data_IF_443706731319
#
_entry.id   IF_443706731319
#
_cell.length_a   1.000
_cell.length_b   1.000
_cell.length_c   1.000
_cell.angle_alpha   90.00
_cell.angle_beta   90.00
_cell.angle_gamma   90.00
#
_symmetry.space_group_name_H-M   'P 1'
#
loop_
_entity.id
_entity.type
_entity.pdbx_description
1 polymer ?
#
# COMPACT_ATOMS: atom_id res chain seq x y z
N UNK A 1 12.94 -36.84 1.48
CA UNK A 1 13.18 -35.33 1.91
C UNK A 1 13.64 -35.00 3.51
N UNK A 2 14.38 -34.40 4.24
CA UNK A 2 14.55 -33.68 5.37
C UNK A 2 13.33 -33.17 5.86
N UNK A 3 12.82 -33.61 6.95
CA UNK A 3 11.27 -33.30 7.32
C UNK A 3 11.46 -32.16 8.66
N UNK A 4 10.88 -30.97 8.59
CA UNK A 4 11.11 -30.25 9.81
C UNK A 4 9.39 -29.96 10.14
N UNK A 5 9.15 -29.83 11.75
CA UNK A 5 8.11 -29.55 12.15
C UNK A 5 7.69 -28.48 12.05
N UNK A 6 6.49 -27.50 11.29
CA UNK A 6 6.36 -26.22 11.94
C UNK A 6 5.47 -26.47 13.39
N UNK A 7 5.57 -25.54 14.21
CA UNK A 7 5.32 -25.24 15.24
C UNK A 7 4.04 -24.21 15.67
N UNK A 8 3.45 -23.89 16.13
CA UNK A 8 2.27 -23.07 16.49
C UNK A 8 3.30 -22.27 17.72
N UNK A 9 2.28 -20.72 18.21
CA UNK A 9 2.99 -20.38 19.00
C UNK A 9 3.04 -21.00 20.47
N UNK A 10 2.36 -22.01 20.77
CA UNK A 10 2.35 -23.01 22.04
C UNK A 10 3.22 -24.19 21.58
N UNK A 11 4.31 -24.58 20.78
CA UNK A 11 5.18 -25.38 20.63
C UNK A 11 4.18 -26.60 20.20
N UNK A 12 2.82 -26.71 19.48
CA UNK A 12 2.06 -27.86 19.24
C UNK A 12 2.46 -27.98 17.67
N UNK A 13 3.02 -28.78 16.78
CA UNK A 13 2.90 -29.43 15.63
C UNK A 13 2.00 -29.07 14.66
N UNK A 14 1.69 -28.22 13.61
CA UNK A 14 0.41 -27.57 12.49
C UNK A 14 0.59 -28.16 11.50
N UNK A 15 1.98 -28.67 11.00
CA UNK A 15 2.64 -29.08 9.86
C UNK A 15 3.53 -29.47 9.31
N UNK A 16 4.34 -29.99 8.47
CA UNK A 16 5.36 -30.17 8.20
C UNK A 16 6.16 -29.12 7.16
N UNK A 17 7.31 -28.99 7.11
CA UNK A 17 8.07 -28.41 5.75
C UNK A 17 9.06 -29.56 5.37
N UNK A 18 9.24 -29.61 4.14
CA UNK A 18 10.66 -30.70 3.63
C UNK A 18 11.35 -30.09 2.47
N UNK A 19 12.57 -30.22 2.84
CA UNK A 19 13.51 -30.18 1.75
C UNK A 19 13.87 -31.40 1.03
N UNK A 20 14.05 -31.23 0.18
CA UNK A 20 14.57 -32.20 -1.15
C UNK A 20 16.05 -32.26 -0.37
N UNK A 21 16.68 -34.07 -0.22
CA UNK A 21 18.19 -33.95 -0.54
C UNK A 21 18.39 -34.81 -1.87
N UNK A 22 19.23 -33.52 -2.84
CA UNK A 22 19.92 -33.75 -3.98
C UNK A 22 18.70 -33.01 -5.18
N UNK A 23 18.71 -33.28 -6.44
CA UNK A 23 17.81 -32.48 -7.02
C UNK A 23 16.67 -32.51 -7.46
N UNK A 24 16.01 -33.12 -6.43
CA UNK A 24 14.64 -33.14 -6.86
C UNK A 24 13.62 -32.26 -7.16
N UNK A 25 12.86 -32.04 -7.69
CA UNK A 25 11.53 -30.86 -7.44
C UNK A 25 10.04 -30.96 -6.89
N UNK A 26 9.78 -30.16 -6.34
CA UNK A 26 10.53 -28.78 -5.73
C UNK A 26 11.01 -29.29 -4.34
N UNK A 27 12.41 -27.63 -4.51
CA UNK A 27 13.17 -27.68 -3.42
C UNK A 27 12.63 -27.52 -2.24
N UNK A 28 11.80 -27.00 -2.40
CA UNK A 28 11.29 -27.02 -0.81
C UNK A 28 9.16 -27.62 -1.07
N UNK A 29 8.85 -28.12 -0.21
CA UNK A 29 7.44 -28.44 -0.17
C UNK A 29 6.68 -28.24 1.38
N UNK A 30 5.88 -27.40 1.40
CA UNK A 30 4.87 -27.35 3.06
C UNK A 30 4.15 -28.24 2.78
N UNK A 31 3.01 -28.71 3.96
CA UNK A 31 2.15 -29.28 4.19
C UNK A 31 0.64 -28.10 3.31
N UNK A 32 0.25 -29.09 2.81
CA UNK A 32 -0.80 -28.12 2.09
C UNK A 32 -1.83 -27.80 3.28
N UNK A 33 -2.98 -26.72 3.66
CA UNK A 33 -3.17 -26.16 4.35
C UNK A 33 -4.34 -26.31 4.70
N UNK A 34 -4.46 -26.24 6.51
CA UNK A 34 -5.73 -27.46 7.16
C UNK A 34 -6.61 -26.30 7.81
N UNK A 35 -7.38 -26.30 8.59
CA UNK A 35 -7.87 -25.72 9.29
C UNK A 35 -7.10 -25.64 11.04
N UNK A 36 -5.91 -26.05 10.69
CA UNK A 36 -4.75 -25.71 12.16
C UNK A 36 -3.57 -24.88 11.17
N UNK A 37 -3.58 -25.44 10.37
CA UNK A 37 -2.07 -24.60 9.35
C UNK A 37 -2.90 -23.68 8.49
N UNK A 38 -3.08 -22.83 8.93
CA UNK A 38 -2.73 -21.66 7.85
C UNK A 38 -1.37 -20.84 7.61
N UNK A 39 -0.78 -20.97 6.10
CA UNK A 39 0.44 -20.41 5.81
C UNK A 39 0.43 -18.60 6.02
N UNK A 40 -0.82 -18.01 5.93
CA UNK A 40 -0.81 -16.65 5.53
C UNK A 40 -0.52 -15.68 7.50
N UNK A 41 -0.93 -17.16 8.81
CA UNK A 41 -1.07 -16.33 9.72
C UNK A 41 0.13 -17.11 10.49
N UNK A 42 0.78 -18.35 10.57
CA UNK A 42 2.17 -18.74 11.33
C UNK A 42 3.40 -18.31 10.57
N UNK A 43 4.32 -18.06 11.52
CA UNK A 43 5.69 -17.92 10.84
C UNK A 43 6.62 -19.22 11.66
N UNK A 44 7.69 -19.13 10.81
CA UNK A 44 8.43 -20.77 12.02
C UNK A 44 9.44 -19.74 12.17
N UNK A 45 9.50 -20.20 13.60
CA UNK A 45 10.80 -19.70 14.56
C UNK A 45 9.76 -19.00 15.31
N UNK A 46 8.49 -18.57 15.46
CA UNK A 46 8.09 -17.60 16.20
C UNK A 46 7.84 -18.48 17.59
N UNK A 47 7.44 -19.32 17.95
CA UNK A 47 7.58 -19.99 19.20
C UNK A 47 8.58 -19.66 19.77
N UNK A 48 9.83 -19.87 19.23
CA UNK A 48 10.94 -19.22 20.29
C UNK A 48 11.28 -17.84 20.31
N UNK A 49 11.34 -17.78 19.23
CA UNK A 49 11.11 -16.00 18.80
C UNK A 49 10.81 -14.91 19.95
N UNK A 50 9.37 -15.64 20.46
CA UNK A 50 8.43 -14.98 21.10
C UNK A 50 8.53 -14.60 22.33
N UNK A 51 9.97 -15.95 22.66
CA UNK A 51 10.70 -15.60 24.55
C UNK A 51 11.89 -15.00 24.07
N UNK A 52 12.68 -14.37 22.91
CA UNK A 52 13.41 -13.72 22.92
C UNK A 52 13.82 -12.47 24.16
N UNK A 53 14.90 -12.17 24.43
CA UNK A 53 15.23 -10.68 25.29
C UNK A 53 15.39 -9.86 24.30
N UNK A 54 15.61 -10.24 22.87
CA UNK A 54 16.24 -8.87 21.89
C UNK A 54 14.67 -8.05 22.01
N UNK A 55 14.77 -6.77 21.74
CA UNK A 55 13.82 -5.94 21.77
C UNK A 55 13.47 -5.82 20.04
N UNK A 56 13.75 -6.37 19.10
CA UNK A 56 13.32 -6.65 17.39
C UNK A 56 13.64 -8.35 17.39
N UNK A 57 12.86 -8.39 15.83
CA UNK A 57 12.65 -9.31 15.54
C UNK A 57 13.58 -9.50 14.31
N UNK A 58 13.91 -11.06 13.79
CA UNK A 58 14.67 -10.52 12.09
C UNK A 58 13.72 -11.73 11.48
N UNK A 59 13.56 -10.83 10.49
CA UNK A 59 12.55 -11.56 9.56
C UNK A 59 13.27 -12.42 8.20
N UNK A 60 13.81 -13.12 8.24
CA UNK A 60 14.41 -14.00 7.06
C UNK A 60 13.26 -14.31 5.80
N UNK A 61 13.66 -15.10 4.25
CA UNK A 61 12.84 -15.48 3.63
C UNK A 61 13.11 -17.26 3.62
N UNK A 62 13.45 -18.10 4.22
CA UNK A 62 13.13 -19.12 4.52
C UNK A 62 13.45 -19.88 6.23
N UNK A 63 12.85 -20.87 6.79
CA UNK A 63 13.05 -21.83 7.88
C UNK A 63 14.26 -22.19 7.91
N UNK A 64 15.28 -22.23 6.56
CA UNK A 64 16.71 -22.73 6.62
C UNK A 64 17.48 -21.84 7.06
N UNK A 65 17.14 -20.82 6.91
CA UNK A 65 17.82 -19.08 7.47
C UNK A 65 17.38 -18.91 9.01
N UNK A 66 16.28 -19.46 9.24
CA UNK A 66 15.96 -19.40 10.54
C UNK A 66 16.68 -20.55 11.77
N UNK A 67 16.91 -21.78 10.90
CA UNK A 67 17.10 -22.54 11.56
C UNK A 67 19.12 -22.24 12.16
N UNK A 68 20.04 -21.55 10.64
CA UNK A 68 20.99 -21.16 10.59
C UNK A 68 21.13 -20.14 11.79
N UNK A 69 20.49 -19.23 11.65
CA UNK A 69 20.36 -17.95 12.11
C UNK A 69 20.02 -18.55 14.21
N UNK A 70 19.36 -19.28 15.10
CA UNK A 70 18.92 -19.95 15.63
C UNK A 70 20.76 -20.78 16.00
N UNK A 71 20.98 -21.71 15.15
CA UNK A 71 22.20 -22.04 15.69
C UNK A 71 23.58 -21.48 16.33
N UNK A 72 23.34 -19.97 15.44
CA UNK A 72 24.02 -18.68 15.52
C UNK A 72 23.90 -18.28 16.64
N UNK A 73 22.89 -18.19 17.33
CA UNK A 73 22.59 -17.62 18.81
C UNK A 73 21.74 -16.42 18.48
N UNK A 74 20.78 -16.15 17.09
CA UNK A 74 19.72 -15.40 17.11
C UNK A 74 18.29 -15.65 17.05
N UNK A 75 17.97 -16.54 18.43
CA UNK A 75 16.74 -16.98 18.64
C UNK A 75 15.31 -16.28 18.36
N UNK A 76 15.25 -15.12 18.35
CA UNK A 76 14.54 -13.88 17.52
C UNK A 76 13.88 -13.81 16.25
N UNK A 77 14.59 -14.90 15.15
CA UNK A 77 14.59 -15.14 13.99
C UNK A 77 13.33 -15.59 13.27
N UNK A 78 12.56 -15.36 12.62
CA UNK A 78 11.40 -15.91 11.92
C UNK A 78 11.28 -16.13 10.22
N UNK A 79 10.46 -16.81 9.62
CA UNK A 79 10.74 -16.49 8.28
C UNK A 79 9.19 -16.99 7.80
N UNK A 80 8.23 -16.64 6.92
CA UNK A 80 7.09 -17.13 6.21
C UNK A 80 7.14 -18.61 5.77
N UNK A 81 6.10 -19.06 5.52
CA UNK A 81 6.22 -20.76 5.37
C UNK A 81 5.89 -20.70 3.87
N UNK A 82 6.63 -20.43 3.04
CA UNK A 82 6.56 -20.83 1.53
C UNK A 82 5.41 -19.68 0.66
N UNK A 83 4.90 -18.31 1.46
CA UNK A 83 4.03 -17.61 1.16
C UNK A 83 4.79 -16.44 1.14
N UNK A 84 4.12 -14.68 0.33
CA UNK A 84 4.48 -13.93 0.87
C UNK A 84 4.21 -13.51 2.05
N UNK A 85 4.91 -12.41 2.75
CA UNK A 85 4.85 -11.56 3.90
C UNK A 85 3.29 -11.12 3.91
N UNK A 86 2.47 -11.22 5.14
CA UNK A 86 1.12 -10.46 4.67
C UNK A 86 0.78 -10.15 5.99
N UNK A 87 -0.39 -9.22 6.08
CA UNK A 87 -0.42 -8.36 7.16
C UNK A 87 -1.19 -8.95 7.97
N UNK A 88 -1.67 -10.10 8.40
CA UNK A 88 -1.98 -11.33 9.31
C UNK A 88 -0.67 -11.50 10.01
N UNK A 89 0.64 -11.55 9.39
CA UNK A 89 2.18 -11.96 9.86
C UNK A 89 2.74 -10.97 10.24
N UNK A 90 2.45 -9.36 10.19
CA UNK A 90 2.51 -8.09 10.44
C UNK A 90 1.49 -7.87 11.96
N UNK A 91 0.66 -8.39 12.16
CA UNK A 91 -0.20 -8.11 13.16
C UNK A 91 -0.17 -9.26 14.36
N UNK A 92 0.35 -10.56 13.68
CA UNK A 92 1.10 -11.33 14.65
C UNK A 92 2.37 -11.33 15.07
N UNK A 93 3.36 -10.25 14.62
CA UNK A 93 4.58 -10.20 15.03
C UNK A 93 4.33 -8.81 15.79
N UNK A 94 3.62 -7.86 15.83
CA UNK A 94 3.21 -6.68 16.68
C UNK A 94 3.08 -7.12 17.86
N UNK A 95 2.75 -8.24 18.15
CA UNK A 95 2.30 -8.65 19.69
C UNK A 95 3.73 -8.95 20.39
N UNK A 96 4.56 -9.07 19.83
CA UNK A 96 5.70 -9.29 20.42
C UNK A 96 6.87 -8.62 20.19
N UNK A 97 6.54 -7.79 19.08
CA UNK A 97 7.94 -6.59 19.15
C UNK A 97 7.15 -5.38 18.04
N UNK A 98 7.75 -4.06 18.30
CA UNK A 98 7.43 -2.96 17.55
C UNK A 98 8.66 -2.97 16.64
N UNK A 99 9.80 -3.61 16.73
CA UNK A 99 10.83 -3.29 15.71
C UNK A 99 11.29 -4.73 15.12
N UNK A 100 11.08 -4.44 13.55
CA UNK A 100 11.90 -6.06 12.73
C UNK A 100 12.99 -5.56 12.35
N UNK A 101 13.73 -5.98 11.77
CA UNK A 101 14.74 -6.27 10.61
C UNK A 101 15.28 -7.24 9.80
N UNK A 102 14.33 -6.79 8.39
CA UNK A 102 14.28 -7.94 7.22
C UNK A 102 15.90 -8.30 7.00
N UNK A 103 15.81 -9.54 6.85
CA UNK A 103 17.10 -10.22 6.50
C UNK A 103 16.98 -10.91 5.42
N UNK A 104 16.58 -10.40 4.38
CA UNK A 104 15.67 -11.36 2.71
C UNK A 104 17.47 -11.41 1.95
N UNK A 105 17.11 -12.28 1.07
CA UNK A 105 18.48 -12.40 0.34
C UNK A 105 18.69 -11.02 -0.08
N UNK A 106 20.26 -11.34 -0.97
CA UNK A 106 20.72 -9.85 -0.98
C UNK A 106 20.81 -10.19 -2.71
N UNK A 107 19.73 -10.74 -3.33
CA UNK A 107 19.53 -10.93 -4.86
C UNK A 107 18.45 -9.79 -4.56
N UNK A 108 17.89 -9.77 -6.34
CA UNK A 108 16.88 -9.06 -6.89
C UNK A 108 15.64 -9.59 -6.24
N UNK A 109 15.27 -10.61 -6.02
CA UNK A 109 14.03 -11.16 -5.32
C UNK A 109 13.91 -10.84 -4.02
N UNK A 110 15.00 -11.12 -3.19
CA UNK A 110 14.62 -10.31 -1.71
C UNK A 110 14.90 -8.95 -1.51
N UNK A 111 15.17 -8.22 -2.51
CA UNK A 111 15.22 -7.00 -2.22
C UNK A 111 13.59 -6.38 -2.80
N UNK A 112 12.87 -7.02 -3.96
CA UNK A 112 11.66 -6.73 -4.49
C UNK A 112 10.51 -7.73 -2.81
N UNK A 113 10.66 -8.47 -2.28
CA UNK A 113 10.39 -9.25 -0.93
C UNK A 113 10.33 -7.97 -0.25
N UNK A 114 11.75 -7.42 0.30
CA UNK A 114 12.17 -6.07 1.34
C UNK A 114 10.45 -5.02 0.89
N UNK A 115 11.17 -4.79 -0.25
CA UNK A 115 10.10 -3.64 -1.09
C UNK A 115 8.50 -3.88 -0.74
N UNK A 116 8.28 -5.18 -0.40
CA UNK A 116 6.72 -5.66 -0.65
C UNK A 116 6.43 -5.59 1.30
N UNK A 117 7.25 -5.67 1.85
CA UNK A 117 6.83 -6.31 3.00
C UNK A 117 6.80 -4.95 4.14
N UNK A 118 7.77 -4.31 3.91
CA UNK A 118 7.82 -2.91 4.61
C UNK A 118 7.15 -2.49 4.45
N UNK A 119 5.89 -1.93 3.82
CA UNK A 119 4.20 -0.74 3.58
C UNK A 119 3.82 -1.64 4.96
N UNK A 120 3.47 -3.06 4.70
CA UNK A 120 3.08 -3.99 5.40
C UNK A 120 3.25 -4.27 6.89
N UNK A 121 4.79 -3.78 6.79
CA UNK A 121 4.81 -3.73 8.72
C UNK A 121 4.68 -2.52 9.70
N UNK A 122 5.14 -1.27 8.58
CA UNK A 122 4.38 0.30 8.84
C UNK A 122 2.69 0.03 8.71
N UNK A 123 2.19 -0.64 8.63
CA UNK A 123 0.69 -0.75 8.26
C UNK A 123 0.39 -0.53 9.61
N UNK A 124 0.53 -1.85 10.33
CA UNK A 124 1.15 -1.92 11.48
C UNK A 124 1.48 -1.09 12.96
N UNK A 125 1.83 -0.45 12.69
CA UNK A 125 2.84 0.84 13.21
C UNK A 125 3.97 -0.05 13.63
N UNK A 126 4.70 -0.94 12.66
CA UNK A 126 6.45 -1.47 13.63
C UNK A 126 7.47 -0.37 12.44
N UNK A 127 8.44 -0.32 13.68
CA UNK A 127 9.66 0.25 13.16
C UNK A 127 10.65 -0.86 12.48
N UNK A 128 10.80 -0.50 11.05
CA UNK A 128 11.33 -1.53 9.90
C UNK A 128 12.58 -1.22 9.54
N UNK A 129 13.78 -2.26 9.74
CA UNK A 129 15.20 -1.82 9.02
C UNK A 129 15.52 -3.25 8.26
N UNK A 130 16.55 -2.61 7.25
CA UNK A 130 16.65 -3.82 6.34
C UNK A 130 18.42 -4.05 6.46
N UNK A 131 18.77 -5.46 6.27
CA UNK A 131 20.01 -5.80 6.59
C UNK A 131 20.66 -5.76 5.20
N UNK A 132 21.95 -5.38 4.73
CA UNK A 132 22.44 -5.49 3.94
C UNK A 132 23.78 -6.57 3.72
N UNK A 133 23.40 -8.03 3.51
CA UNK A 133 24.50 -8.57 4.13
C UNK A 133 25.70 -8.58 2.45
N UNK A 134 26.04 -8.06 1.40
CA UNK A 134 26.70 -8.26 1.01
C UNK A 134 28.12 -7.77 1.46
N UNK A 135 28.78 -8.72 0.66
CA UNK A 135 28.87 -9.58 -0.52
C UNK A 135 28.03 -10.43 -0.75
N UNK A 136 27.62 -11.00 0.54
CA UNK A 136 27.21 -12.66 1.02
C UNK A 136 25.88 -12.42 0.78
N UNK A 137 24.98 -13.97 -0.29
CA UNK A 137 23.70 -13.98 -0.65
C UNK A 137 22.62 -13.79 0.86
N UNK A 138 22.98 -14.55 1.38
CA UNK A 138 22.29 -14.60 2.80
C UNK A 138 22.36 -14.97 4.12
N UNK A 139 21.77 -15.03 5.24
CA UNK A 139 22.24 -14.73 6.50
C UNK A 139 23.81 -16.25 6.95
N UNK A 140 23.09 -17.17 6.40
CA UNK A 140 23.93 -18.66 6.22
C UNK A 140 25.30 -18.22 5.84
N UNK A 141 25.05 -18.08 4.73
CA UNK A 141 26.48 -17.46 3.70
C UNK A 141 27.27 -16.94 4.76
N UNK A 142 27.04 -15.33 5.41
CA UNK A 142 27.68 -14.56 5.98
C UNK A 142 27.90 -15.04 7.48
N UNK A 143 27.06 -15.93 8.17
CA UNK A 143 27.47 -16.04 9.30
C UNK A 143 28.50 -17.18 9.13
N UNK A 144 28.73 -17.98 7.94
CA UNK A 144 29.67 -19.40 7.75
C UNK A 144 30.79 -18.43 7.97
N UNK A 145 31.09 -17.86 6.50
CA UNK A 145 32.12 -16.63 6.83
C UNK A 145 32.98 -16.03 7.34
N UNK A 146 31.98 -15.23 8.31
CA UNK A 146 32.70 -13.81 8.87
C UNK A 146 32.08 -14.40 10.26
N UNK A 147 31.01 -15.16 10.61
CA UNK A 147 30.89 -15.51 12.28
C UNK A 147 29.48 -14.42 12.57
N UNK A 148 29.19 -14.98 14.28
CA UNK A 148 27.81 -14.57 14.20
C UNK A 148 28.08 -12.85 14.97
N UNK A 149 29.52 -12.91 15.60
CA UNK A 149 29.59 -11.55 16.44
C UNK A 149 29.47 -10.41 14.72
N UNK A 150 30.06 -10.78 13.43
CA UNK A 150 30.42 -9.79 12.63
C UNK A 150 28.30 -9.73 12.24
N UNK A 151 28.05 -10.58 12.12
CA UNK A 151 26.46 -10.55 11.83
C UNK A 151 25.65 -9.46 12.88
N UNK A 152 26.06 -9.66 14.30
CA UNK A 152 25.64 -8.62 15.31
C UNK A 152 25.75 -7.54 15.00
N UNK A 153 27.33 -6.97 14.70
CA UNK A 153 26.97 -5.67 14.07
C UNK A 153 26.41 -5.12 12.68
N UNK A 154 26.38 -5.89 11.95
CA UNK A 154 26.08 -5.60 10.74
C UNK A 154 24.29 -5.34 11.02
N UNK A 155 23.86 -5.93 12.04
CA UNK A 155 22.33 -5.72 12.72
C UNK A 155 22.00 -4.55 13.17
N UNK A 156 23.02 -4.25 13.99
CA UNK A 156 23.27 -2.83 14.33
C UNK A 156 23.62 -0.82 13.46
N UNK A 157 24.13 -1.86 12.03
CA UNK A 157 24.47 -0.97 10.91
C UNK A 157 22.74 -0.67 9.54
N UNK A 158 21.89 -1.99 10.51
CA UNK A 158 21.05 -2.07 9.90
C UNK A 158 20.21 -1.08 9.12
N UNK A 159 19.63 -0.71 7.67
CA UNK A 159 19.58 0.68 7.23
C UNK A 159 18.12 0.76 7.32
N UNK A 160 17.24 2.30 7.84
CA UNK A 160 16.01 2.50 8.09
C UNK A 160 15.28 2.07 6.48
N UNK A 161 14.48 1.71 6.70
CA UNK A 161 13.30 0.94 5.74
C UNK A 161 13.36 2.01 4.39
N UNK A 162 13.12 3.34 4.70
CA UNK A 162 12.83 4.80 3.67
C UNK A 162 13.99 4.67 3.22
N UNK A 163 15.26 4.93 3.83
CA UNK A 163 16.77 5.13 3.07
C UNK A 163 16.87 3.91 2.15
N UNK A 164 16.73 2.65 2.63
CA UNK A 164 16.89 1.36 1.85
C UNK A 164 15.96 1.84 0.26
N UNK A 165 14.88 1.89 0.58
CA UNK A 165 14.01 2.20 -0.49
C UNK A 165 14.59 3.39 -1.38
N UNK A 166 14.90 4.63 -0.96
CA UNK A 166 15.36 5.68 -1.26
C UNK A 166 16.90 5.02 -2.28
N UNK A 167 17.57 4.31 -1.81
CA UNK A 167 18.93 3.41 -2.20
C UNK A 167 18.64 2.58 -4.03
N UNK A 168 17.58 1.85 -3.56
CA UNK A 168 16.86 1.00 -4.61
C UNK A 168 16.31 1.64 -5.60
N UNK A 169 15.46 3.00 -5.67
CA UNK A 169 14.93 3.89 -6.05
C UNK A 169 16.45 4.34 -6.93
N UNK A 170 17.38 4.77 -6.66
CA UNK A 170 18.54 5.10 -7.00
C UNK A 170 19.05 4.34 -7.91
N UNK A 171 18.81 3.07 -8.03
CA UNK A 171 19.88 2.14 -8.67
C UNK A 171 19.02 1.95 -10.07
N UNK A 172 18.13 2.54 -10.20
CA UNK A 172 17.23 2.21 -11.62
C UNK A 172 17.48 3.58 -12.41
N UNK A 173 18.22 4.32 -11.89
CA UNK A 173 18.52 5.86 -12.62
C UNK A 173 20.45 5.92 -12.76
N UNK A 174 20.46 6.57 -13.99
CA UNK A 174 22.22 6.66 -14.11
C UNK A 174 22.21 8.40 -13.72
N UNK A 175 23.15 7.74 -12.54
CA UNK A 175 23.13 9.53 -11.91
C UNK A 175 24.31 9.88 -12.69
N UNK A 176 25.15 10.05 -13.76
CA UNK A 176 25.80 10.87 -14.61
C UNK A 176 25.28 11.73 -15.32
N UNK A 177 24.19 10.84 -15.74
CA UNK A 177 23.00 11.71 -16.82
C UNK A 177 22.17 12.76 -16.02
N UNK A 178 22.38 14.12 -16.06
CA UNK A 178 21.36 15.44 -15.49
C UNK A 178 19.91 14.86 -15.72
N UNK A 179 19.70 14.08 -16.66
CA UNK A 179 17.91 14.05 -16.84
C UNK A 179 17.55 13.33 -15.94
N UNK A 180 18.38 11.83 -15.93
CA UNK A 180 17.99 10.68 -15.19
C UNK A 180 18.40 11.42 -13.70
N UNK A 181 19.23 11.59 -12.68
CA UNK A 181 19.41 12.51 -12.11
C UNK A 181 18.26 13.27 -11.19
N UNK A 182 17.79 14.06 -12.46
CA UNK A 182 16.45 14.92 -11.77
C UNK A 182 15.28 14.15 -12.00
N UNK A 183 15.21 12.85 -12.63
CA UNK A 183 13.76 12.18 -12.26
C UNK A 183 13.97 10.78 -10.97
N UNK A 184 15.38 11.00 -10.48
CA UNK A 184 15.49 9.98 -9.37
C UNK A 184 15.07 11.54 -8.33
N UNK A 185 15.66 13.04 -8.62
CA UNK A 185 15.17 13.68 -7.50
C UNK A 185 13.69 13.91 -7.17
N UNK A 186 12.69 14.18 -8.25
CA UNK A 186 11.34 14.24 -8.41
C UNK A 186 10.82 12.53 -7.70
N UNK A 187 11.56 11.64 -7.69
CA UNK A 187 10.83 10.24 -7.34
C UNK A 187 11.22 10.64 -6.16
N UNK A 188 12.29 11.00 -5.14
CA UNK A 188 12.65 11.03 -3.91
C UNK A 188 11.66 12.00 -3.26
N UNK A 189 11.23 13.08 -3.98
CA UNK A 189 10.95 14.14 -3.49
C UNK A 189 8.76 13.78 -3.12
N UNK A 190 8.75 13.11 -4.22
CA UNK A 190 7.24 12.45 -3.59
C UNK A 190 7.48 11.28 -3.26
N UNK A 191 8.24 10.70 -2.77
CA UNK A 191 8.31 9.34 -1.70
C UNK A 191 8.27 10.49 -0.12
N UNK A 192 9.16 11.38 -0.04
CA UNK A 192 9.23 12.19 1.01
C UNK A 192 8.09 12.73 1.36
N UNK A 193 7.10 12.98 1.11
CA UNK A 193 5.52 13.15 0.93
C UNK A 193 4.41 12.47 1.19
N UNK A 194 4.76 11.13 1.88
CA UNK A 194 4.35 10.25 2.60
C UNK A 194 4.50 10.35 3.89
N UNK A 195 5.19 11.34 4.30
CA UNK A 195 5.28 11.56 6.12
C UNK A 195 4.73 12.47 5.85
N UNK A 196 3.17 12.44 6.72
CA UNK A 196 2.13 13.65 6.93
C UNK A 196 2.59 14.93 7.69
N UNK A 197 3.44 14.64 9.02
CA UNK A 197 4.23 15.02 10.03
C UNK A 197 5.57 16.19 9.43
N UNK A 198 5.29 17.13 9.32
CA UNK A 198 6.48 18.42 8.93
C UNK A 198 7.38 18.01 9.65
N UNK A 199 7.86 17.95 10.72
CA UNK A 199 9.12 17.51 11.78
C UNK A 199 9.45 16.16 11.18
N UNK A 200 8.73 15.08 10.94
CA UNK A 200 9.04 13.65 10.62
C UNK A 200 10.02 13.93 9.02
N UNK A 201 8.98 14.45 8.15
CA UNK A 201 9.25 14.96 7.27
C UNK A 201 10.75 15.47 6.84
N UNK A 202 10.94 16.53 7.49
CA UNK A 202 12.46 17.18 7.84
C UNK A 202 12.79 16.26 8.04
N UNK A 203 13.58 15.44 8.61
CA UNK A 203 14.29 14.92 9.46
C UNK A 203 14.91 13.75 8.33
N UNK A 204 13.88 13.33 7.82
CA UNK A 204 13.65 12.35 6.38
C UNK A 204 14.76 13.28 4.96
N UNK A 205 13.90 14.56 4.93
CA UNK A 205 14.84 15.21 3.87
C UNK A 205 16.17 15.05 4.63
N UNK A 206 16.67 15.34 5.53
CA UNK A 206 17.96 15.71 6.16
C UNK A 206 18.81 14.40 6.13
N UNK A 207 18.00 13.22 6.25
CA UNK A 207 19.05 12.02 5.96
C UNK A 207 19.46 11.78 4.71
N UNK A 208 18.29 11.61 4.09
CA UNK A 208 18.24 11.90 2.48
C UNK A 208 19.29 12.68 1.59
N UNK A 209 19.24 14.10 2.03
CA UNK A 209 19.92 14.88 1.36
C UNK A 209 21.36 14.45 1.58
N UNK A 210 21.90 14.41 3.04
CA UNK A 210 23.29 13.59 3.67
C UNK A 210 23.62 12.43 2.55
N UNK A 211 23.04 11.69 2.66
CA UNK A 211 22.94 10.07 2.38
C UNK A 211 23.40 10.17 0.62
N UNK A 212 23.02 10.72 0.00
CA UNK A 212 22.40 11.22 -1.51
C UNK A 212 23.17 12.18 -1.97
N UNK A 213 23.79 12.97 -1.27
CA UNK A 213 24.82 14.25 -1.96
C UNK A 213 23.49 15.16 -2.53
N UNK A 214 22.30 15.53 -2.17
CA UNK A 214 21.63 16.09 -2.82
C UNK A 214 21.64 17.36 -1.54
N UNK A 215 21.77 18.74 -2.00
CA UNK A 215 21.77 19.67 -1.43
C UNK A 215 20.55 20.39 -0.37
N UNK A 216 20.48 19.96 0.75
CA UNK A 216 19.13 20.22 1.40
C UNK A 216 17.58 21.17 1.40
N UNK A 217 18.87 22.59 1.15
CA UNK A 217 17.47 23.60 -0.08
C UNK A 217 16.71 22.85 -0.78
N UNK A 218 17.39 22.46 -1.87
CA UNK A 218 17.15 22.16 -3.00
C UNK A 218 16.42 20.99 -2.96
N UNK A 219 16.12 19.85 -2.11
CA UNK A 219 15.62 18.76 -1.77
C UNK A 219 14.53 19.11 -1.27
N UNK A 220 14.52 20.20 -0.04
CA UNK A 220 13.43 20.87 0.56
C UNK A 220 12.27 21.81 -0.20
N UNK A 221 12.90 22.53 -0.83
CA UNK A 221 12.17 22.88 -2.29
C UNK A 221 11.70 22.44 -3.05
N UNK A 222 11.90 21.33 -4.04
CA UNK A 222 10.84 20.61 -4.49
C UNK A 222 10.28 19.73 -4.17
N UNK A 223 10.35 19.37 -2.60
CA UNK A 223 9.32 18.58 -1.65
C UNK A 223 7.78 19.63 -1.50
N UNK A 224 8.33 20.55 -0.92
CA UNK A 224 7.75 21.78 -1.18
C UNK A 224 6.47 22.40 -2.19
N UNK A 225 7.54 22.44 -3.30
CA UNK A 225 6.54 22.61 -4.73
C UNK A 225 5.87 21.23 -4.61
N UNK A 226 5.77 20.25 -4.73
CA UNK A 226 5.32 18.95 -5.29
C UNK A 226 4.35 18.70 -3.97
N UNK A 227 4.31 19.17 -2.70
CA UNK A 227 3.51 19.01 -1.86
C UNK A 227 2.09 20.17 -2.16
N UNK A 228 2.71 21.86 -2.72
CA UNK A 228 1.86 22.23 -2.83
C UNK A 228 1.15 21.97 -4.41
N UNK A 229 1.57 21.29 -4.96
CA UNK A 229 0.66 21.08 -6.71
C UNK A 229 -0.34 20.01 -6.16
N UNK A 230 0.35 19.19 -4.87
CA UNK A 230 -0.77 17.83 -4.70
C UNK A 230 -1.46 18.47 -3.49
N UNK A 231 -1.36 19.24 -2.61
CA UNK A 231 -1.94 19.71 -1.65
C UNK A 231 -3.16 20.80 -1.62
N UNK A 232 -3.70 21.37 -3.08
CA UNK A 232 -4.27 21.77 -3.27
C UNK A 232 -6.44 21.50 -3.14
N UNK A 233 -5.98 20.83 -1.51
CA UNK A 233 -7.56 20.51 -0.84
C UNK A 233 -7.22 21.16 0.08
N UNK A 234 -8.77 22.09 0.41
CA UNK A 234 -8.98 23.04 1.29
C UNK A 234 -8.47 22.87 2.74
N UNK A 235 -7.77 23.00 3.44
CA UNK A 235 -7.13 22.68 4.72
C UNK A 235 -5.42 23.70 5.01
N UNK A 236 -5.49 24.76 4.59
CA UNK A 236 -4.60 25.86 4.87
C UNK A 236 -5.01 27.16 4.99
N UNK A 237 -5.95 27.88 5.83
CA UNK A 237 -6.68 28.47 5.78
C UNK A 237 -5.62 29.36 7.13
N UNK A 238 -4.34 29.88 6.76
CA UNK A 238 -3.39 30.94 7.93
C UNK A 238 -2.59 30.96 7.70
N UNK A 239 -1.99 31.65 6.66
CA UNK A 239 -1.06 32.65 7.02
C UNK A 239 -0.93 33.94 5.67
N UNK A 240 -1.56 34.59 5.73
CA UNK A 240 -0.88 35.91 4.26
C UNK A 240 -0.03 36.78 4.81
N UNK A 241 1.61 36.67 4.42
CA UNK A 241 1.79 37.40 3.55
C UNK A 241 3.42 37.98 2.95
N UNK A 242 2.99 38.71 1.87
CA UNK A 242 4.25 38.80 1.08
C UNK A 242 5.39 37.77 -0.02
N UNK A 243 4.82 37.62 -1.48
CA UNK A 243 4.92 38.99 -2.11
C UNK A 243 4.22 38.80 -3.22
N UNK A 244 4.00 39.78 -4.42
CA UNK A 244 3.89 39.33 -5.46
C UNK A 244 5.06 39.23 -6.47
N UNK A 245 4.32 38.59 -7.52
CA UNK A 245 4.67 38.62 -9.37
C UNK A 245 5.60 37.72 -9.66
N UNK A 246 4.91 36.55 -10.35
CA UNK A 246 5.63 36.32 -12.46
C UNK A 246 3.96 35.29 -12.68
N UNK A 247 3.74 36.02 -13.26
CA UNK A 247 2.41 34.90 -14.51
C UNK A 247 3.25 34.17 -15.14
N UNK A 248 3.09 32.94 -15.16
CA UNK A 248 3.19 32.05 -16.33
C UNK A 248 1.39 30.83 -16.40
N UNK A 249 0.84 31.13 -17.35
CA UNK A 249 -0.15 30.44 -18.14
C UNK A 249 0.00 28.92 -17.38
N UNK A 250 -0.69 28.11 -16.84
CA UNK A 250 -0.92 26.67 -16.69
C UNK A 250 -2.58 26.14 -16.95
N UNK A 251 -2.71 25.25 -17.45
CA UNK A 251 -3.94 24.89 -18.25
C UNK A 251 -5.17 23.69 -16.68
N UNK A 252 -5.73 24.45 -16.15
CA UNK A 252 -6.63 23.90 -15.33
C UNK A 252 -7.50 21.99 -15.61
N UNK A 253 -7.05 21.95 -16.41
CA UNK A 253 -7.93 20.64 -16.58
C UNK A 253 -7.00 19.06 -16.21
N UNK A 254 -5.77 19.20 -16.00
CA UNK A 254 -5.35 17.53 -15.51
C UNK A 254 -5.69 17.45 -13.83
N UNK A 255 -5.65 18.27 -13.48
CA UNK A 255 -5.79 18.10 -11.70
C UNK A 255 -7.40 18.15 -11.41
N UNK A 256 -8.39 18.69 -12.36
CA UNK A 256 -9.65 18.22 -12.06
C UNK A 256 -9.71 16.79 -12.25
N UNK A 257 -8.74 16.39 -13.66
CA UNK A 257 -9.42 14.64 -14.38
C UNK A 257 -8.88 13.78 -12.95
N UNK A 258 -8.02 13.80 -12.66
CA UNK A 258 -7.73 12.88 -11.32
C UNK A 258 -8.37 13.17 -10.00
N UNK A 259 -8.84 13.67 -9.86
CA UNK A 259 -10.08 14.35 -8.27
C UNK A 259 -11.32 14.13 -8.94
N UNK A 260 -11.54 13.58 -10.45
CA UNK A 260 -12.95 12.81 -10.72
C UNK A 260 -12.63 11.72 -10.33
N UNK A 261 -11.52 10.61 -10.99
CA UNK A 261 -10.93 9.56 -11.14
C UNK A 261 -11.41 8.98 -9.63
N UNK A 262 -10.66 9.82 -8.98
CA UNK A 262 -10.61 8.87 -7.21
C UNK A 262 -11.64 9.11 -6.78
N UNK A 263 -12.58 10.03 -6.76
CA UNK A 263 -14.11 9.89 -5.77
C UNK A 263 -14.93 8.88 -7.07
N UNK A 264 -15.08 8.41 -8.16
CA UNK A 264 -15.60 7.31 -8.54
C UNK A 264 -14.97 6.17 -8.44
N UNK A 265 -13.52 6.07 -8.03
CA UNK A 265 -13.05 4.81 -7.72
C UNK A 265 -13.59 4.59 -5.94
N UNK A 266 -13.42 5.52 -5.43
CA UNK A 266 -13.38 5.45 -4.07
C UNK A 266 -15.33 5.25 -3.74
N UNK A 267 -15.93 5.75 -4.45
CA UNK A 267 -18.14 5.61 -4.46
C UNK A 267 -17.82 4.00 -4.86
N UNK A 268 -17.46 3.35 -6.05
CA UNK A 268 -17.44 2.17 -6.15
C UNK A 268 -17.17 1.08 -5.55
N UNK A 269 -15.97 1.12 -4.38
CA UNK A 269 -15.21 0.30 -3.34
C UNK A 269 -16.42 0.63 -2.41
N UNK A 270 -17.26 1.67 -2.04
CA UNK A 270 -18.47 1.08 -1.12
C UNK A 270 -19.13 1.07 -1.16
N UNK A 271 -19.90 0.54 -2.44
CA UNK A 271 -20.93 -0.02 -3.12
C UNK A 271 -20.95 -1.74 -3.37
N UNK A 272 -19.61 -1.82 -3.50
CA UNK A 272 -19.01 -3.11 -3.37
C UNK A 272 -19.00 -4.01 -2.16
N UNK A 273 -18.39 -3.36 -1.05
CA UNK A 273 -18.22 -3.73 0.45
C UNK A 273 -19.29 -3.39 1.29
N UNK A 274 -20.68 -3.25 0.70
CA UNK A 274 -21.69 -2.26 1.19
C UNK A 274 -22.55 -2.21 0.21
N UNK A 275 -23.44 -3.69 -0.01
CA UNK A 275 -24.69 -3.66 -1.19
C UNK A 275 -25.47 -2.87 -0.49
N UNK A 276 -25.96 -2.68 0.65
CA UNK A 276 -26.98 -1.96 1.75
C UNK A 276 -26.94 -0.15 1.31
N UNK A 277 -26.18 0.05 0.71
CA UNK A 277 -25.92 1.42 0.14
C UNK A 277 -26.08 1.87 -0.62
N UNK A 278 -26.59 0.99 -1.62
CA UNK A 278 -27.42 0.92 -2.96
C UNK A 278 -28.49 1.69 -2.54
N UNK A 279 -29.60 1.26 -1.98
CA UNK A 279 -30.95 1.69 -1.46
C UNK A 279 -31.17 3.14 -1.19
N UNK A 280 -29.60 3.57 0.03
CA UNK A 280 -29.63 5.01 0.06
C UNK A 280 -29.07 5.99 -0.91
N UNK A 281 -28.47 5.49 -2.22
CA UNK A 281 -28.22 5.86 -3.15
C UNK A 281 -29.54 5.94 -4.72
N UNK A 282 -30.25 5.61 -4.37
CA UNK A 282 -31.48 4.85 -5.50
C UNK A 282 -32.04 6.33 -5.58
N UNK A 283 -32.34 6.38 -7.32
CA UNK A 283 -32.55 7.99 -7.56
C UNK A 283 -31.60 8.77 -7.86
N UNK A 284 -30.52 9.06 -6.75
CA UNK A 284 -29.62 9.87 -7.02
C UNK A 284 -28.31 9.60 -8.03
N UNK A 285 -27.70 8.19 -7.69
CA UNK A 285 -26.88 8.04 -8.77
C UNK A 285 -27.29 6.50 -9.44
N UNK A 286 -26.67 6.94 -10.79
CA UNK A 286 -26.87 5.48 -11.54
C UNK A 286 -25.49 5.41 -12.14
N UNK A 287 -25.28 4.07 -12.93
CA UNK A 287 -24.33 3.57 -13.92
C UNK A 287 -23.73 5.13 -14.52
N UNK A 288 -24.18 5.61 -14.86
CA UNK A 288 -23.83 6.52 -15.95
C UNK A 288 -23.42 7.72 -15.58
N UNK A 289 -23.59 8.08 -14.48
CA UNK A 289 -22.65 9.07 -13.61
C UNK A 289 -21.43 9.02 -13.46
N UNK A 290 -20.80 7.57 -13.70
CA UNK A 290 -19.31 7.25 -14.13
C UNK A 290 -18.95 7.48 -15.23
N UNK A 291 -18.60 9.17 -14.92
CA UNK A 291 -17.81 9.35 -16.35
C UNK A 291 -16.59 8.74 -16.94
N UNK A 292 -16.10 8.36 -16.10
CA UNK A 292 -14.73 7.43 -16.64
C UNK A 292 -14.62 6.32 -17.27
N UNK A 293 -14.36 5.73 -18.50
CA UNK A 293 -14.88 4.87 -19.43
C UNK A 293 -14.45 3.53 -18.72
N UNK A 294 -13.99 3.43 -17.96
CA UNK A 294 -13.28 2.10 -17.19
C UNK A 294 -14.00 1.99 -16.02
N UNK A 295 -14.03 2.48 -15.39
CA UNK A 295 -15.43 2.66 -14.10
C UNK A 295 -17.00 2.89 -14.51
N UNK A 296 -17.35 3.54 -15.17
CA UNK A 296 -18.23 3.59 -16.24
C UNK A 296 -18.88 1.91 -16.27
N UNK A 297 -18.00 1.20 -16.93
CA UNK A 297 -18.31 -0.43 -17.42
C UNK A 297 -18.53 -1.10 -16.22
N UNK A 298 -17.36 -0.75 -15.24
CA UNK A 298 -17.68 -1.37 -13.61
C UNK A 298 -19.01 -1.30 -13.02
N UNK A 299 -19.21 0.18 -12.74
CA UNK A 299 -20.28 0.83 -12.40
C UNK A 299 -21.75 0.25 -13.38
N UNK A 300 -21.77 -0.20 -14.42
CA UNK A 300 -22.79 -1.13 -15.16
C UNK A 300 -22.81 -2.36 -15.11
N UNK A 301 -22.10 -3.07 -14.87
CA UNK A 301 -21.96 -4.25 -13.86
C UNK A 301 -22.28 -4.83 -12.93
N UNK A 302 -21.93 -3.54 -11.51
CA UNK A 302 -21.78 -3.38 -10.24
C UNK A 302 -23.26 -3.49 -10.03
N UNK A 303 -24.30 -2.52 -10.71
CA UNK A 303 -25.52 -1.53 -10.67
C UNK A 303 -26.10 -3.04 -11.25
N UNK A 304 -26.17 -3.75 -11.87
CA UNK A 304 -26.68 -4.40 -13.00
C UNK A 304 -26.68 -6.15 -11.76
N UNK A 305 -25.31 -6.34 -11.23
CA UNK A 305 -25.38 -7.28 -10.01
C UNK A 305 -26.00 -7.41 -9.28
N UNK A 306 -25.82 -6.07 -8.41
CA UNK A 306 -27.15 -5.48 -7.70
C UNK A 306 -28.74 -5.87 -7.23
N UNK A 307 -28.90 -5.39 -9.24
CA UNK A 307 -30.46 -5.48 -9.41
C UNK A 307 -30.86 -6.99 -9.76
N UNK A 308 -29.86 -8.42 -10.22
CA UNK A 308 -30.17 -9.19 -10.08
C UNK A 308 -29.96 -10.14 -8.66
N UNK A 309 -29.89 -10.09 -7.81
CA UNK A 309 -28.93 -10.04 -6.38
C UNK A 309 -28.07 -10.87 -6.61
N UNK A 310 -26.95 -10.41 -7.52
CA UNK A 310 -25.61 -11.89 -7.86
C UNK A 310 -24.63 -10.97 -8.29
N UNK A 311 -24.47 -9.93 -7.67
CA UNK A 311 -22.92 -9.20 -7.78
C UNK A 311 -21.62 -10.35 -7.84
N UNK A 312 -20.91 -10.76 -8.58
CA UNK A 312 -19.82 -11.73 -9.32
C UNK A 312 -18.84 -11.01 -9.18
N UNK A 313 -17.95 -10.98 -8.24
CA UNK A 313 -16.76 -10.18 -8.14
C UNK A 313 -15.25 -10.82 -9.48
N UNK A 314 -15.70 -12.25 -8.98
CA UNK A 314 -14.74 -12.73 -10.07
C UNK A 314 -15.08 -12.57 -11.64
N UNK A 315 -16.64 -12.33 -11.95
CA UNK A 315 -17.16 -12.13 -13.33
C UNK A 315 -16.78 -10.75 -14.03
N UNK A 316 -16.82 -9.63 -13.35
CA UNK A 316 -16.32 -8.62 -12.79
C UNK A 316 -14.60 -8.63 -13.83
N UNK A 317 -13.81 -8.92 -12.72
CA UNK A 317 -12.68 -9.63 -13.10
C UNK A 317 -12.00 -10.02 -14.07
N UNK A 318 -12.89 -10.91 -14.57
CA UNK A 318 -12.85 -11.96 -15.45
C UNK A 318 -12.82 -11.36 -16.94
N UNK A 319 -13.95 -10.09 -16.80
CA UNK A 319 -14.10 -9.57 -17.99
C UNK A 319 -13.22 -8.30 -18.53
N UNK A 320 -11.90 -7.86 -17.74
CA UNK A 320 -10.80 -7.75 -18.02
C UNK A 320 -9.68 -8.33 -18.26
N UNK A 321 -9.46 -9.29 -17.67
CA UNK A 321 -8.35 -10.34 -17.67
C UNK A 321 -7.37 -10.12 -18.78
N UNK A 322 -7.95 -9.41 -20.51
CA UNK A 322 -7.01 -9.42 -21.41
C UNK A 322 -6.47 -8.07 -21.54
N UNK A 323 -6.65 -6.93 -20.41
CA UNK A 323 -5.84 -5.80 -20.23
C UNK A 323 -5.25 -5.43 -18.71
N UNK A 324 -4.06 -5.89 -18.31
CA UNK A 324 -3.40 -6.41 -17.38
C UNK A 324 -3.38 -4.88 -16.42
N UNK A 325 -3.74 -3.84 -17.11
CA UNK A 325 -3.88 -2.51 -16.12
C UNK A 325 -4.48 -2.32 -15.90
N UNK A 326 -6.05 -1.99 -16.74
CA UNK A 326 -7.59 -2.56 -16.29
C UNK A 326 -8.20 -3.37 -15.39
N UNK A 327 -7.17 -5.20 -15.36
CA UNK A 327 -7.39 -5.67 -14.53
C UNK A 327 -6.60 -5.53 -12.97
N UNK A 328 -5.63 -4.90 -13.22
CA UNK A 328 -5.34 -3.81 -11.64
C UNK A 328 -5.80 -3.21 -10.85
N UNK A 329 -6.62 -2.07 -11.88
CA UNK A 329 -7.42 -1.55 -11.31
C UNK A 329 -8.52 -1.79 -10.61
N UNK A 330 -9.11 -2.75 -11.52
CA UNK A 330 -10.55 -3.19 -11.52
C UNK A 330 -10.37 -4.26 -9.57
N UNK A 331 -9.15 -4.73 -9.86
CA UNK A 331 -9.26 -5.54 -9.01
C UNK A 331 -8.81 -4.79 -7.73
N UNK A 332 -8.46 -3.53 -7.54
CA UNK A 332 -7.82 -2.54 -6.52
C UNK A 332 -9.43 -2.13 -5.63
N UNK A 333 -10.49 -2.26 -6.70
CA UNK A 333 -12.05 -1.90 -6.22
C UNK A 333 -12.35 -2.62 -4.97
N UNK A 334 -12.08 -4.10 -5.23
CA UNK A 334 -12.05 -5.28 -4.45
C UNK A 334 -11.46 -5.64 -3.05
N UNK A 335 -10.20 -5.00 -3.70
CA UNK A 335 -9.25 -5.29 -2.71
C UNK A 335 -9.11 -4.53 -1.38
N UNK A 336 -9.81 -2.84 -1.95
CA UNK A 336 -9.69 -2.14 -0.67
C UNK A 336 -10.84 -2.44 0.21
N UNK A 337 -9.78 -2.31 1.30
CA UNK A 337 -11.22 -2.03 2.62
C UNK A 337 -11.01 -1.06 2.72
N UNK A 338 -12.18 0.24 3.01
CA UNK A 338 -12.28 1.19 3.43
C UNK A 338 -12.09 0.85 5.00
N UNK A 339 -11.27 1.92 5.35
CA UNK A 339 -10.40 2.18 6.50
C UNK A 339 -11.22 1.69 8.19
N UNK A 340 -11.28 1.18 8.43
CA UNK A 340 -11.55 0.35 9.89
C UNK A 340 -11.39 1.67 11.03
N UNK A 341 -10.61 3.02 10.48
CA UNK A 341 -10.34 3.81 11.91
C UNK A 341 -11.22 5.09 11.71
N UNK A 342 -11.92 5.04 10.84
CA UNK A 342 -13.13 6.03 10.92
C UNK A 342 -14.47 5.61 11.88
N UNK A 343 -14.90 6.64 12.73
CA UNK A 343 -15.93 6.72 13.35
C UNK A 343 -17.45 6.55 12.24
N UNK A 344 -18.41 6.34 12.98
CA UNK A 344 -19.43 5.92 11.77
C UNK A 344 -19.91 7.41 11.29
N UNK A 345 -19.97 8.51 11.97
CA UNK A 345 -20.65 9.51 11.49
C UNK A 345 -19.57 10.04 10.83
N UNK A 346 -18.28 9.95 10.63
CA UNK A 346 -16.83 10.39 9.66
C UNK A 346 -17.05 9.89 8.26
N UNK A 347 -17.88 8.41 8.30
CA UNK A 347 -17.99 7.58 7.47
C UNK A 347 -19.07 7.89 6.76
N UNK A 348 -19.90 8.21 7.47
CA UNK A 348 -21.33 8.46 6.81
C UNK A 348 -21.31 9.82 6.09
N UNK A 349 -20.18 10.74 6.86
CA UNK A 349 -20.13 11.94 5.82
C UNK A 349 -19.20 12.09 4.76
N UNK A 350 -18.34 10.90 5.12
CA UNK A 350 -17.20 10.64 3.57
C UNK A 350 -18.02 10.35 2.30
N UNK A 351 -19.03 9.42 2.67
CA UNK A 351 -19.61 8.84 1.85
C UNK A 351 -20.74 9.70 0.93
N UNK A 352 -21.77 10.34 1.75
CA UNK A 352 -22.37 11.30 1.28
C UNK A 352 -21.52 12.67 0.57
N UNK A 353 -20.38 13.26 1.03
CA UNK A 353 -19.65 13.99 0.26
C UNK A 353 -19.34 13.18 -0.98
N UNK A 354 -19.05 11.56 -1.35
CA UNK A 354 -18.27 10.92 -2.24
C UNK A 354 -19.27 11.14 -3.60
N UNK A 355 -20.72 10.59 -2.81
CA UNK A 355 -22.08 10.78 -3.65
C UNK A 355 -22.46 12.09 -4.57
N UNK A 356 -21.88 12.88 -3.20
CA UNK A 356 -22.47 14.17 -4.28
C UNK A 356 -21.54 14.76 -5.44
N UNK A 357 -19.75 14.42 -4.76
CA UNK A 357 -18.76 14.49 -5.59
C UNK A 357 -18.59 14.13 -7.07
N UNK A 358 -19.63 12.99 -7.48
CA UNK A 358 -19.48 12.20 -8.41
C UNK A 358 -20.82 12.49 -9.50
N UNK A 359 -22.16 12.74 -8.44
CA UNK A 359 -23.32 13.66 -8.97
C UNK A 359 -22.37 14.45 -9.56
N UNK A 360 -22.39 15.87 -9.02
CA UNK A 360 -22.09 17.00 -9.25
C UNK A 360 -20.82 16.97 -10.55
N UNK A 361 -20.06 15.96 -10.46
CA UNK A 361 -19.09 16.14 -11.73
C UNK A 361 -19.47 15.36 -12.96
N UNK A 362 -20.89 14.36 -13.14
CA UNK A 362 -21.74 13.95 -14.02
C UNK A 362 -22.30 14.97 -14.82
N UNK A 363 -23.22 16.04 -13.82
CA UNK A 363 -23.68 17.39 -14.54
C UNK A 363 -22.63 17.70 -15.02
N UNK A 364 -21.42 18.27 -14.35
CA UNK A 364 -20.85 19.30 -15.05
C UNK A 364 -20.05 18.78 -16.23
N UNK A 365 -20.43 17.40 -16.61
CA UNK A 365 -19.57 16.41 -17.44
C UNK A 365 -20.97 16.71 -18.68
N UNK A 366 -21.85 16.64 -18.33
CA UNK A 366 -22.93 16.80 -19.58
C UNK A 366 -23.41 18.17 -19.87
N UNK A 367 -23.61 19.00 -18.81
CA UNK A 367 -23.27 20.46 -19.27
C UNK A 367 -22.09 20.95 -20.29
N UNK A 368 -21.27 19.94 -20.33
CA UNK A 368 -20.37 20.37 -21.72
C UNK A 368 -20.63 19.64 -22.90
N UNK A 369 -21.73 18.83 -23.03
CA UNK A 369 -21.73 18.12 -23.74
C UNK A 369 -23.31 18.40 -24.43
N UNK A 370 -24.24 18.91 -23.49
CA UNK A 370 -25.62 19.65 -23.56
C UNK A 370 -26.03 19.91 -25.55
N UNK A 371 -26.60 19.39 -25.72
CA UNK A 371 -27.13 19.59 -27.60
C UNK A 371 -28.29 20.34 -27.63
N UNK A 372 -28.87 20.74 -26.60
CA UNK A 372 -29.96 21.51 -26.34
C UNK A 372 -29.88 22.53 -25.19
N UNK A 373 -31.01 23.65 -25.33
CA UNK A 373 -31.46 24.58 -24.01
C UNK A 373 -32.19 24.40 -23.26
N UNK A 374 -33.25 23.29 -23.68
CA UNK A 374 -34.22 22.29 -22.87
C UNK A 374 -33.41 21.36 -22.36
N UNK A 375 -32.17 20.64 -23.05
CA UNK A 375 -31.44 19.76 -21.97
C UNK A 375 -30.30 20.52 -21.04
N UNK A 376 -29.59 21.46 -21.36
CA UNK A 376 -28.92 22.59 -20.17
C UNK A 376 -29.84 23.10 -18.92
N UNK A 377 -30.80 23.38 -19.53
CA UNK A 377 -32.02 23.79 -18.27
C UNK A 377 -32.31 22.52 -17.07
N UNK A 378 -32.38 21.68 -17.89
CA UNK A 378 -32.76 20.68 -17.41
C UNK A 378 -31.38 20.02 -16.28
N UNK A 379 -30.15 20.40 -16.93
CA UNK A 379 -28.80 19.48 -15.72
C UNK A 379 -28.88 21.43 -15.11
N UNK A 380 -29.10 22.15 -15.20
CA UNK A 380 -29.11 23.40 -13.87
C UNK A 380 -30.29 23.18 -13.21
N UNK A 381 -31.23 22.53 -13.48
CA UNK A 381 -31.69 22.62 -12.46
C UNK A 381 -31.72 21.36 -11.85
N UNK A 382 -31.00 19.96 -11.75
CA UNK A 382 -30.78 18.86 -11.37
C UNK A 382 -29.42 19.46 -10.21
N UNK A 383 -28.31 20.38 -10.90
CA UNK A 383 -27.59 21.45 -10.35
C UNK A 383 -27.80 22.06 -8.93
N UNK A 384 -28.95 22.27 -9.55
CA UNK A 384 -29.88 23.23 -8.16
C UNK A 384 -30.41 22.03 -7.08
N UNK A 385 -31.11 21.54 -7.67
CA UNK A 385 -31.49 20.56 -6.61
C UNK A 385 -30.28 19.48 -5.69
N UNK A 386 -29.08 19.60 -6.13
CA UNK A 386 -27.90 19.10 -5.49
C UNK A 386 -27.72 20.14 -4.61
N UNK A 387 -28.14 20.85 -4.46
CA UNK A 387 -26.95 21.70 -3.30
C UNK A 387 -27.98 21.72 -2.04
N UNK A 388 -29.78 21.03 -2.24
CA UNK A 388 -30.51 20.86 -1.11
C UNK A 388 -30.75 19.46 -0.42
N UNK A 389 -30.18 18.65 -1.00
CA UNK A 389 -29.72 16.93 -1.07
C UNK A 389 -29.38 16.65 0.47
N UNK A 390 -30.15 16.01 1.29
CA UNK A 390 -29.17 15.57 2.29
C UNK A 390 -30.10 13.98 2.22
N UNK A 391 -28.92 12.95 1.87
CA UNK A 391 -28.55 11.83 2.20
C UNK A 391 -28.75 11.08 3.38
N UNK A 392 -29.74 10.93 3.86
CA UNK A 392 -29.96 10.32 5.32
C UNK A 392 -29.58 9.27 5.35
N UNK A 393 -28.41 8.89 6.50
CA UNK A 393 -27.84 6.81 6.87
C UNK A 393 -28.44 7.20 8.15
N UNK A 394 -29.56 7.12 8.77
CA UNK A 394 -29.51 7.28 10.06
C UNK A 394 -29.92 5.36 10.38
N UNK A 395 -29.98 4.56 9.47
CA UNK A 395 -29.72 3.05 10.45
C UNK A 395 -28.69 2.25 9.60
N UNK A 396 -27.65 1.81 10.56
CA UNK A 396 -26.79 1.00 9.55
C UNK A 396 -25.69 0.70 8.83
N UNK A 397 -24.52 1.41 9.17
CA UNK A 397 -23.06 0.85 8.20
C UNK A 397 -22.99 -0.36 9.57
N UNK A 398 -23.47 -1.70 9.13
CA UNK A 398 -22.63 -2.65 10.09
C UNK A 398 -21.77 -3.86 9.17
#
# INVERSE_FOLDING_TARGET
RVMFPILDVNNRVIGFGGRVMGDGTPKYLNSPETRLFDKSRNLFGLNYARTSREKYMLICEGYMDVIAMHQAGFTNSVASLGTAFTSQHASLLKRYTDQVVLTYDSDGAGVKAALRAIPILKDVGMSVKVLNMRPYKDPDEFIKNLGADAFRQRIEEAKNSFLFEIDVLKGQYDMEDPEQKTRFYQETARKLLEFPEALERDNYIQAVSREHFIPYEDLKRLVNQLGSRLGSGPAAAGRRDYEEKSQAKRSPKKDKDEGNRQSQRLLLTWLIENPGLFDRIQGIITADDFVEPLYHQVAQMVFQGHEENALNPAGILNHFINDEEQYREVAALFNASLKESLSNEEQKKAFSETVMKVKKNSLDAASRHAGSIEELQRIIQAQAALRSLHISLDEGIN
#
